data_IF_673279895426
#
_entry.id   IF_673279895426
#
_cell.length_a   1.000
_cell.length_b   1.000
_cell.length_c   1.000
_cell.angle_alpha   90.00
_cell.angle_beta   90.00
_cell.angle_gamma   90.00
#
_symmetry.space_group_name_H-M   'P 1'
#
loop_
_entity.id
_entity.type
_entity.pdbx_description
1 polymer ?
#
# COMPACT_ATOMS: atom_id res chain seq x y z
N UNK A 1 18.07 -32.25 39.52
CA UNK A 1 17.74 -32.44 41.12
C UNK A 1 19.14 -33.35 41.87
N UNK A 2 19.04 -34.59 41.47
CA UNK A 2 20.01 -35.69 41.87
C UNK A 2 21.83 -35.13 41.63
N UNK A 3 21.20 -34.60 40.54
CA UNK A 3 23.24 -34.22 40.16
C UNK A 3 23.26 -33.25 40.63
N UNK A 4 22.97 -32.13 41.22
CA UNK A 4 23.07 -31.12 41.78
C UNK A 4 23.31 -31.13 43.44
N UNK A 5 22.44 -32.05 43.86
CA UNK A 5 21.96 -32.10 45.28
C UNK A 5 22.75 -33.17 46.04
N UNK A 6 22.96 -34.47 45.19
CA UNK A 6 23.42 -35.38 45.81
C UNK A 6 25.29 -35.63 44.89
N UNK A 7 24.90 -34.73 43.65
CA UNK A 7 26.60 -35.21 43.21
C UNK A 7 27.58 -33.85 43.06
N UNK A 8 27.45 -33.06 43.58
CA UNK A 8 27.33 -31.62 43.67
C UNK A 8 27.89 -31.06 42.15
N UNK A 9 27.23 -30.86 41.10
CA UNK A 9 27.55 -30.96 40.03
C UNK A 9 27.17 -29.63 40.28
N UNK A 10 28.04 -28.76 39.27
CA UNK A 10 27.85 -27.18 38.80
C UNK A 10 26.79 -26.66 38.99
N UNK A 11 25.84 -26.02 39.35
CA UNK A 11 24.58 -25.31 39.24
C UNK A 11 24.17 -24.75 37.56
N UNK A 12 25.07 -23.78 37.61
CA UNK A 12 25.59 -22.41 36.78
C UNK A 12 25.52 -23.98 34.90
N UNK A 13 26.16 -24.76 34.84
CA UNK A 13 26.26 -25.39 34.02
C UNK A 13 24.91 -25.89 33.88
N UNK A 14 24.21 -26.64 34.88
CA UNK A 14 23.12 -27.04 34.89
C UNK A 14 21.76 -26.05 34.07
N UNK A 15 22.50 -24.87 34.48
CA UNK A 15 21.02 -23.78 34.10
C UNK A 15 21.29 -23.16 32.74
N UNK A 16 22.18 -23.22 32.30
CA UNK A 16 22.87 -23.22 31.08
C UNK A 16 22.46 -23.70 29.83
N UNK A 17 22.53 -25.08 30.36
CA UNK A 17 21.68 -26.10 29.32
C UNK A 17 20.67 -26.02 29.47
N UNK A 18 19.59 -25.88 30.50
CA UNK A 18 18.05 -25.99 30.69
C UNK A 18 17.51 -24.87 29.84
N UNK A 19 18.59 -23.51 29.97
CA UNK A 19 18.17 -22.16 28.88
C UNK A 19 18.74 -22.58 27.69
N UNK A 20 19.78 -23.31 27.39
CA UNK A 20 19.57 -23.43 25.69
C UNK A 20 18.79 -24.60 25.32
N UNK A 21 18.51 -25.49 26.23
CA UNK A 21 17.67 -26.90 25.78
C UNK A 21 15.87 -25.86 25.43
N UNK A 22 15.62 -25.15 26.53
CA UNK A 22 14.64 -24.19 26.20
C UNK A 22 14.54 -23.26 24.96
N UNK A 23 15.29 -22.57 24.69
CA UNK A 23 15.78 -22.39 22.95
C UNK A 23 15.53 -22.90 21.81
N UNK A 24 16.04 -24.11 22.14
CA UNK A 24 15.94 -25.43 21.36
C UNK A 24 14.74 -25.27 20.94
N UNK A 25 14.12 -25.75 22.09
CA UNK A 25 12.45 -26.53 22.31
C UNK A 25 11.75 -25.55 21.34
N UNK A 26 11.83 -23.52 21.86
CA UNK A 26 11.18 -22.44 21.24
C UNK A 26 11.75 -22.40 19.86
N UNK A 27 12.68 -22.90 19.26
CA UNK A 27 12.66 -22.82 18.07
C UNK A 27 11.80 -23.71 17.20
N UNK A 28 12.01 -25.19 17.28
CA UNK A 28 11.16 -26.37 17.47
C UNK A 28 9.49 -25.99 17.57
N UNK A 29 9.55 -25.73 18.21
CA UNK A 29 8.18 -25.18 18.46
C UNK A 29 7.28 -23.97 17.12
N UNK A 30 7.37 -24.99 16.49
CA UNK A 30 6.24 -23.93 15.11
C UNK A 30 5.65 -23.05 16.39
N UNK A 31 5.79 -21.88 16.29
CA UNK A 31 4.54 -20.22 16.24
C UNK A 31 3.62 -20.61 15.45
N UNK A 32 2.54 -21.01 16.11
CA UNK A 32 1.42 -21.35 15.68
C UNK A 32 0.82 -19.90 15.54
N UNK A 33 0.83 -18.83 15.13
CA UNK A 33 0.63 -17.66 14.74
C UNK A 33 -1.12 -18.02 14.72
N UNK A 34 -1.73 -17.78 15.96
CA UNK A 34 -3.28 -17.55 16.43
C UNK A 34 -3.30 -16.79 15.31
N UNK A 35 -4.80 -17.15 14.17
CA UNK A 35 -5.15 -16.62 13.36
C UNK A 35 -5.73 -15.17 14.62
N UNK A 36 -5.90 -13.54 13.72
CA UNK A 36 -5.97 -12.73 14.68
C UNK A 36 -7.31 -13.10 15.02
N UNK A 37 -8.31 -13.03 16.02
CA UNK A 37 -9.57 -13.41 16.94
C UNK A 37 -10.59 -12.41 16.35
N UNK A 38 -10.25 -11.44 15.97
CA UNK A 38 -11.15 -10.42 15.27
C UNK A 38 -10.74 -10.10 13.95
N UNK A 39 -11.45 -9.28 13.14
CA UNK A 39 -11.34 -8.77 11.78
C UNK A 39 -11.27 -7.66 11.78
N UNK A 40 -9.50 -7.30 12.02
CA UNK A 40 -8.81 -6.27 12.68
C UNK A 40 -9.08 -5.05 11.31
N UNK A 41 -9.44 -5.65 9.98
CA UNK A 41 -8.95 -5.05 8.75
C UNK A 41 -10.73 -4.35 8.65
N UNK A 42 -12.07 -4.50 9.50
CA UNK A 42 -13.21 -4.29 9.08
C UNK A 42 -13.09 -3.03 10.30
N UNK A 43 -12.28 -3.23 11.23
CA UNK A 43 -12.39 -2.28 12.18
C UNK A 43 -11.42 -0.65 12.00
N UNK A 44 -10.50 -0.99 11.10
CA UNK A 44 -9.53 -0.08 10.49
C UNK A 44 -10.18 0.66 9.51
N UNK A 45 -11.04 -0.21 8.59
CA UNK A 45 -11.93 0.66 7.76
C UNK A 45 -12.88 1.73 8.29
N UNK A 46 -13.36 1.47 9.31
CA UNK A 46 -14.41 1.91 10.11
C UNK A 46 -14.16 3.48 10.39
N UNK A 47 -12.54 3.36 11.25
CA UNK A 47 -11.73 3.94 11.93
C UNK A 47 -11.61 5.29 10.44
N UNK A 48 -11.10 4.69 9.20
CA UNK A 48 -10.99 5.52 8.31
C UNK A 48 -12.14 6.32 7.76
N UNK A 49 -12.88 5.54 7.45
CA UNK A 49 -14.59 6.38 7.37
C UNK A 49 -14.95 7.14 7.89
N UNK A 50 -14.89 6.88 9.50
CA UNK A 50 -15.50 8.20 10.52
C UNK A 50 -14.54 9.16 10.36
N UNK A 51 -13.06 8.91 10.51
CA UNK A 51 -12.03 10.20 10.46
C UNK A 51 -12.43 10.63 9.43
N UNK A 52 -12.68 10.14 7.93
CA UNK A 52 -12.64 11.22 6.68
C UNK A 52 -13.81 11.98 6.43
N UNK A 53 -15.13 11.40 7.13
CA UNK A 53 -16.37 12.08 7.02
C UNK A 53 -16.77 12.84 8.30
N UNK A 54 -15.91 13.00 9.38
CA UNK A 54 -15.96 13.93 10.64
C UNK A 54 -14.72 14.99 10.67
N UNK A 55 -13.88 14.96 9.59
CA UNK A 55 -12.88 15.83 9.48
C UNK A 55 -13.24 17.08 8.72
N UNK A 56 -13.23 17.94 8.87
CA UNK A 56 -13.32 19.40 8.29
C UNK A 56 -12.40 20.17 7.67
N UNK A 57 -12.09 20.99 7.07
CA UNK A 57 -11.48 22.08 7.14
C UNK A 57 -10.30 22.12 5.56
N UNK A 58 -9.12 22.74 5.51
CA UNK A 58 -8.49 22.97 4.20
C UNK A 58 -7.21 21.42 4.65
N UNK A 59 -7.19 20.41 3.66
CA UNK A 59 -6.23 19.05 3.74
C UNK A 59 -7.38 17.45 3.69
N UNK A 60 -8.55 17.96 4.00
CA UNK A 60 -9.26 16.78 3.39
C UNK A 60 -9.08 15.77 2.86
N UNK A 61 -9.46 16.23 1.19
CA UNK A 61 -8.69 15.64 0.38
C UNK A 61 -7.12 14.81 0.08
N UNK A 62 -6.24 14.66 1.01
CA UNK A 62 -5.26 14.40 1.88
C UNK A 62 -5.55 13.31 2.12
N UNK A 63 -6.14 13.08 2.93
CA UNK A 63 -7.08 11.72 3.92
C UNK A 63 -6.61 10.41 3.21
N UNK A 64 -7.73 10.16 2.49
CA UNK A 64 -7.32 9.09 1.75
C UNK A 64 -6.24 8.63 0.83
N UNK A 65 -5.16 9.46 0.75
CA UNK A 65 -3.82 9.61 -0.21
C UNK A 65 -2.98 9.18 1.42
N UNK A 66 -3.14 9.61 2.44
CA UNK A 66 -2.25 9.14 3.41
C UNK A 66 -2.50 7.48 3.60
N UNK A 67 -3.67 7.33 3.77
CA UNK A 67 -4.17 6.55 4.25
C UNK A 67 -3.79 4.82 3.18
N UNK A 68 -3.91 5.64 1.95
CA UNK A 68 -3.20 4.56 0.80
C UNK A 68 -1.60 4.18 0.92
N UNK A 69 -1.24 5.71 1.06
CA UNK A 69 0.43 6.20 1.53
C UNK A 69 0.78 4.58 2.17
N UNK A 70 -0.09 4.73 3.53
CA UNK A 70 0.47 3.79 4.83
C UNK A 70 0.57 2.24 4.57
N UNK A 71 -0.48 2.48 3.58
CA UNK A 71 -0.48 0.41 3.19
C UNK A 71 0.61 0.24 2.14
N UNK A 72 0.55 1.53 1.08
CA UNK A 72 2.28 1.25 0.32
C UNK A 72 3.30 1.22 1.33
N UNK A 73 3.38 1.88 2.05
CA UNK A 73 4.85 1.86 3.20
C UNK A 73 4.64 -0.10 3.52
N UNK A 74 3.93 -0.32 3.83
CA UNK A 74 3.97 -2.03 4.43
C UNK A 74 3.98 -2.60 3.19
N UNK A 75 3.16 -2.37 2.08
CA UNK A 75 2.98 -3.48 1.03
C UNK A 75 4.47 -3.75 0.12
N UNK A 76 5.21 -2.15 0.11
CA UNK A 76 6.51 -2.74 -0.64
C UNK A 76 7.74 -3.66 -0.12
N UNK A 77 7.62 -3.37 1.60
CA UNK A 77 8.35 -4.12 2.38
C UNK A 77 7.98 -5.65 2.81
N UNK A 78 6.77 -5.59 2.22
CA UNK A 78 6.55 -7.29 2.54
C UNK A 78 5.41 -8.31 1.72
N UNK A 79 5.68 -7.68 0.66
CA UNK A 79 5.43 -8.26 -0.51
C UNK A 79 6.30 -8.31 -1.88
N UNK A 80 6.43 -9.81 -2.59
CA UNK A 80 7.53 -10.16 -3.26
C UNK A 80 7.46 -9.04 -4.73
N UNK A 81 6.06 -9.14 -5.18
CA UNK A 81 6.06 -8.06 -6.26
C UNK A 81 6.85 -6.87 -6.15
N UNK A 82 6.84 -6.55 -4.97
CA UNK A 82 7.77 -4.95 -4.84
C UNK A 82 8.97 -5.31 -4.40
N UNK A 83 9.69 -6.03 -4.61
CA UNK A 83 11.23 -6.38 -4.25
C UNK A 83 11.84 -5.62 -5.33
N UNK A 84 12.83 -4.93 -4.49
CA UNK A 84 14.07 -3.73 -5.73
C UNK A 84 13.40 -2.24 -5.85
N UNK A 85 11.79 -2.59 -5.58
CA UNK A 85 11.14 -1.03 -5.13
C UNK A 85 11.17 -0.15 -4.38
N UNK A 86 11.22 0.84 -4.05
CA UNK A 86 10.88 1.77 -3.06
C UNK A 86 9.61 2.84 -3.54
N UNK A 87 8.64 3.26 -1.94
CA UNK A 87 8.25 4.20 -1.72
C UNK A 87 8.48 5.47 -1.73
N UNK A 88 8.28 6.13 -3.21
CA UNK A 88 8.94 8.24 -2.74
C UNK A 88 7.96 8.62 -1.83
N UNK A 89 8.86 9.41 -0.85
CA UNK A 89 8.05 10.40 0.02
C UNK A 89 7.09 11.57 -0.39
N UNK A 90 5.97 11.25 0.25
CA UNK A 90 5.03 12.41 -0.20
C UNK A 90 5.29 13.70 -0.01
N UNK A 91 5.17 14.55 -1.47
CA UNK A 91 5.18 15.98 -1.74
C UNK A 91 5.02 17.25 -0.71
N UNK A 92 5.58 17.88 0.07
CA UNK A 92 4.92 18.60 0.37
C UNK A 92 4.47 19.80 -0.51
N UNK A 93 3.28 19.89 -0.53
CA UNK A 93 2.68 21.14 -1.69
C UNK A 93 2.62 22.15 -0.89
N UNK A 94 3.88 23.20 -0.44
CA UNK A 94 4.40 24.08 -0.81
C UNK A 94 5.56 25.12 -1.69
N UNK A 95 5.44 24.17 -2.96
CA UNK A 95 6.62 24.44 -3.66
C UNK A 95 5.93 24.09 -5.34
N UNK A 96 5.36 25.40 -5.56
CA UNK A 96 5.20 25.49 -7.11
C UNK A 96 5.36 24.64 -8.27
N UNK A 97 4.25 23.81 -8.52
CA UNK A 97 4.03 23.13 -9.95
C UNK A 97 4.70 23.13 -11.22
N UNK A 98 6.43 22.87 -11.15
CA UNK A 98 7.40 23.29 -12.37
C UNK A 98 8.45 22.06 -12.48
N UNK A 99 8.21 21.28 -11.54
CA UNK A 99 10.02 20.28 -11.00
C UNK A 99 9.48 18.94 -9.88
N UNK A 100 8.58 18.78 -10.17
CA UNK A 100 8.05 17.46 -8.92
C UNK A 100 8.02 16.41 -10.42
N UNK A 101 8.94 15.60 -10.93
CA UNK A 101 9.21 14.48 -11.68
C UNK A 101 8.27 13.59 -11.48
N UNK A 102 7.17 13.66 -10.60
CA UNK A 102 6.01 12.34 -9.86
C UNK A 102 5.18 12.42 -11.18
N UNK A 103 4.84 10.68 -11.49
CA UNK A 103 3.76 10.64 -12.15
C UNK A 103 2.75 10.69 -11.25
N UNK A 104 1.94 10.51 -10.32
CA UNK A 104 0.97 10.64 -9.22
C UNK A 104 0.92 11.31 -8.17
N UNK A 105 -0.49 11.03 -7.36
CA UNK A 105 -0.05 11.48 -5.54
C UNK A 105 1.01 10.38 -4.32
N UNK A 106 1.15 9.15 -5.41
CA UNK A 106 1.69 8.04 -4.43
C UNK A 106 2.54 7.49 -5.89
N UNK A 107 3.72 7.66 -5.50
CA UNK A 107 4.46 6.94 -6.96
C UNK A 107 5.67 5.55 -5.87
N UNK A 108 5.44 4.51 -6.37
CA UNK A 108 6.70 3.67 -6.47
C UNK A 108 7.57 3.45 -7.20
N UNK A 109 8.85 3.33 -7.43
CA UNK A 109 10.05 3.30 -8.13
C UNK A 109 10.86 2.05 -7.88
N UNK A 110 11.13 1.57 -9.18
CA UNK A 110 12.37 0.69 -9.32
C UNK A 110 13.27 1.11 -10.39
N UNK A 111 14.96 0.76 -9.57
CA UNK A 111 15.75 1.30 -10.33
C UNK A 111 15.52 2.78 -11.02
N UNK A 112 15.23 3.61 -9.82
CA UNK A 112 15.42 5.32 -10.58
C UNK A 112 13.97 5.61 -11.48
N UNK A 113 13.41 4.80 -12.21
CA UNK A 113 12.29 4.83 -12.68
C UNK A 113 11.24 4.43 -12.17
N UNK A 114 9.80 5.31 -12.65
CA UNK A 114 8.47 4.77 -11.90
C UNK A 114 7.81 3.39 -12.32
N UNK A 115 7.60 3.00 -11.18
CA UNK A 115 7.03 1.57 -11.62
C UNK A 115 5.77 1.66 -11.12
N UNK A 116 4.97 2.29 -10.36
CA UNK A 116 3.91 1.92 -10.05
C UNK A 116 3.21 3.29 -9.88
N UNK A 117 1.93 3.99 -10.49
CA UNK A 117 1.63 5.31 -9.58
C UNK A 117 -0.22 5.12 -9.17
N UNK A 118 -0.44 5.95 -8.05
CA UNK A 118 -1.30 6.19 -7.80
C UNK A 118 -2.07 7.85 -7.45
N UNK A 119 -3.41 7.72 -8.08
CA UNK A 119 -3.84 9.25 -8.05
C UNK A 119 -5.40 8.70 -7.06
N UNK A 120 -5.17 9.97 -6.14
CA UNK A 120 -6.43 9.97 -5.56
C UNK A 120 -7.34 11.21 -5.92
N UNK A 121 -8.89 10.64 -6.34
CA UNK A 121 -9.86 11.84 -6.36
C UNK A 121 -11.12 12.01 -5.38
N UNK A 122 -10.38 13.02 -4.23
CA UNK A 122 -11.40 13.50 -3.74
C UNK A 122 -12.69 13.77 -4.09
N UNK A 123 -13.92 12.78 -3.62
CA UNK A 123 -15.69 13.43 -3.79
C UNK A 123 -15.34 13.80 -5.23
N UNK A 124 -15.12 13.19 -6.29
CA UNK A 124 -15.28 13.93 -7.72
C UNK A 124 -14.90 11.80 -8.57
N UNK A 125 -16.30 11.48 -9.23
CA UNK A 125 -16.23 10.20 -9.93
C UNK A 125 -15.11 10.82 -10.88
N UNK A 126 -14.38 9.27 -11.45
CA UNK A 126 -13.56 8.99 -12.35
C UNK A 126 -14.41 8.97 -13.48
N UNK A 127 -13.72 9.59 -14.49
CA UNK A 127 -14.28 10.20 -15.89
C UNK A 127 -12.90 9.73 -17.27
N UNK A 128 -13.93 9.66 -18.31
CA UNK A 128 -12.92 9.33 -19.36
C UNK A 128 -11.64 10.35 -19.46
N UNK A 129 -11.70 11.65 -19.50
CA UNK A 129 -10.61 12.74 -19.48
C UNK A 129 -9.77 12.41 -18.67
N UNK A 130 -9.78 11.83 -17.27
CA UNK A 130 -8.66 11.69 -16.39
C UNK A 130 -7.71 10.41 -16.63
N UNK A 131 -8.53 9.34 -17.43
CA UNK A 131 -7.36 8.99 -17.90
C UNK A 131 -6.69 8.73 -18.92
N UNK A 132 -7.50 9.51 -20.28
CA UNK A 132 -6.84 10.44 -21.54
C UNK A 132 -5.59 11.23 -21.33
N UNK A 133 -5.64 11.77 -20.09
CA UNK A 133 -4.64 12.98 -19.25
C UNK A 133 -3.54 11.61 -18.71
N UNK A 134 -3.49 10.45 -18.89
CA UNK A 134 -2.11 9.81 -17.90
C UNK A 134 -0.96 9.48 -19.02
N UNK A 135 -0.95 9.51 -20.41
CA UNK A 135 0.01 9.12 -21.56
C UNK A 135 1.01 11.30 -21.13
N UNK A 136 0.52 11.78 -20.94
CA UNK A 136 1.17 13.17 -20.73
C UNK A 136 1.65 13.32 -19.88
N UNK A 137 1.09 12.53 -18.61
CA UNK A 137 1.74 12.89 -17.14
C UNK A 137 3.41 11.38 -16.92
N UNK A 138 2.68 10.38 -17.53
CA UNK A 138 3.98 9.35 -17.83
C UNK A 138 5.29 10.03 -18.56
N UNK A 139 5.02 11.11 -19.33
CA UNK A 139 5.82 11.84 -19.98
C UNK A 139 7.00 10.71 -21.24
N UNK A 140 6.34 9.76 -21.33
CA UNK A 140 7.10 8.43 -22.20
C UNK A 140 7.86 7.71 -20.81
N UNK A 141 7.34 7.59 -19.99
CA UNK A 141 7.96 6.57 -19.39
C UNK A 141 7.36 5.12 -18.99
N UNK A 142 8.22 4.48 -19.28
CA UNK A 142 7.30 3.02 -18.69
C UNK A 142 7.14 2.76 -17.41
N UNK A 143 5.52 2.85 -17.38
CA UNK A 143 5.24 2.43 -15.98
C UNK A 143 4.39 1.15 -16.13
N UNK A 144 4.98 0.11 -14.83
CA UNK A 144 4.02 -0.99 -14.99
C UNK A 144 2.56 -0.93 -14.48
N UNK A 145 1.92 -0.25 -14.30
CA UNK A 145 0.86 0.06 -13.24
C UNK A 145 0.33 1.27 -12.86
N UNK A 146 -0.82 1.68 -13.67
CA UNK A 146 -1.18 2.98 -12.94
C UNK A 146 -2.57 3.30 -11.97
N UNK A 147 -3.04 3.86 -10.89
CA UNK A 147 -4.41 3.39 -10.48
C UNK A 147 -4.78 4.77 -10.41
N UNK A 148 -6.31 4.88 -10.46
CA UNK A 148 -7.07 6.15 -10.80
C UNK A 148 -7.97 5.93 -9.55
N UNK A 149 -7.90 6.39 -8.41
CA UNK A 149 -9.07 5.68 -6.99
C UNK A 149 -9.50 7.04 -6.69
N UNK A 150 -11.06 7.09 -6.67
CA UNK A 150 -12.31 7.63 -6.18
C UNK A 150 -12.27 7.80 -5.04
N UNK A 151 -12.95 8.57 -3.78
CA UNK A 151 -13.57 8.06 -3.15
C UNK A 151 -15.22 8.38 -3.24
N UNK A 152 -15.63 9.01 -4.39
CA UNK A 152 -17.34 9.97 -4.90
C UNK A 152 -17.59 8.42 -4.86
N UNK A 153 -19.05 8.69 -4.71
CA UNK A 153 -20.40 7.27 -4.43
C UNK A 153 -21.18 8.18 -5.29
N UNK A 154 -21.03 7.14 -6.77
CA UNK A 154 -20.81 6.24 -6.85
C UNK A 154 -19.08 6.43 -7.60
N UNK A 155 -18.15 5.49 -7.74
CA UNK A 155 -16.75 5.76 -7.89
C UNK A 155 -16.70 6.55 -9.73
N UNK A 156 -17.58 5.64 -10.55
CA UNK A 156 -17.71 6.05 -12.24
C UNK A 156 -19.10 6.23 -11.94
N UNK A 157 -19.40 7.12 -12.69
CA UNK A 157 -21.30 7.32 -12.55
C UNK A 157 -21.55 6.21 -14.03
N UNK A 158 -22.61 5.43 -14.27
CA UNK A 158 -23.34 4.87 -14.80
C UNK A 158 -23.19 5.10 -16.28
N UNK A 159 -23.39 6.25 -16.15
CA UNK A 159 -23.34 6.69 -18.00
C UNK A 159 -21.68 7.04 -18.43
N UNK A 160 -20.85 6.57 -17.41
CA UNK A 160 -19.62 7.00 -18.08
C UNK A 160 -18.96 5.98 -17.97
N UNK A 161 -19.22 5.00 -17.42
CA UNK A 161 -18.96 3.49 -17.18
C UNK A 161 -18.22 3.26 -18.88
N UNK A 162 -18.52 2.94 -19.97
CA UNK A 162 -18.10 2.26 -21.14
C UNK A 162 -16.95 3.80 -21.79
N UNK A 163 -17.81 4.88 -21.61
CA UNK A 163 -16.23 5.80 -21.90
C UNK A 163 -15.16 5.76 -21.13
N UNK A 164 -15.41 5.51 -19.87
CA UNK A 164 -14.13 5.69 -18.51
C UNK A 164 -13.41 4.10 -19.39
N UNK A 165 -13.63 2.89 -19.42
CA UNK A 165 -13.37 1.65 -20.06
C UNK A 165 -12.95 1.74 -21.43
N UNK A 166 -13.22 2.55 -22.14
CA UNK A 166 -12.52 2.74 -23.33
C UNK A 166 -11.16 3.75 -23.21
N UNK A 167 -11.38 4.59 -22.63
CA UNK A 167 -10.07 5.27 -22.51
C UNK A 167 -9.32 4.55 -21.78
N UNK A 168 -9.38 3.73 -20.36
CA UNK A 168 -8.64 3.02 -20.33
C UNK A 168 -7.86 2.04 -21.50
N UNK A 169 -8.79 1.10 -22.19
CA UNK A 169 -8.08 0.20 -23.22
C UNK A 169 -7.60 1.02 -24.28
N UNK A 170 -7.51 2.39 -24.85
CA UNK A 170 -6.90 3.37 -25.23
C UNK A 170 -5.64 3.59 -24.82
N UNK A 171 -5.86 3.88 -23.28
CA UNK A 171 -4.34 4.26 -22.94
C UNK A 171 -3.25 2.72 -22.33
N UNK A 172 -3.79 1.86 -21.97
CA UNK A 172 -2.93 0.88 -21.87
C UNK A 172 -2.52 0.09 -23.49
N UNK A 173 -3.20 0.36 -24.55
CA UNK A 173 -2.38 -0.16 -26.35
C UNK A 173 -1.14 1.32 -26.28
N UNK A 174 -1.24 2.86 -25.73
CA UNK A 174 -0.56 3.39 -26.20
C UNK A 174 0.69 3.42 -25.51
N UNK A 175 0.60 3.47 -23.97
CA UNK A 175 1.77 3.30 -23.09
C UNK A 175 2.09 2.18 -23.02
N UNK A 176 1.15 0.65 -23.00
CA UNK A 176 1.88 -0.43 -22.33
C UNK A 176 1.54 -0.20 -20.93
N UNK A 177 0.75 0.50 -20.11
CA UNK A 177 0.58 0.19 -18.45
C UNK A 177 -0.60 0.05 -18.17
N UNK A 178 -0.61 -1.00 -17.16
CA UNK A 178 -1.86 -1.37 -16.83
C UNK A 178 -2.78 -0.31 -16.26
N UNK A 179 -3.71 0.09 -16.49
CA UNK A 179 -4.59 0.96 -15.86
C UNK A 179 -6.28 0.62 -14.74
N UNK A 180 -6.05 1.34 -13.74
CA UNK A 180 -6.54 0.36 -13.16
C UNK A 180 -7.70 1.21 -12.43
N UNK A 181 -8.40 2.01 -12.71
CA UNK A 181 -9.69 2.61 -12.04
C UNK A 181 -10.60 1.81 -10.99
N UNK A 182 -10.98 2.05 -9.89
CA UNK A 182 -12.10 1.83 -8.56
C UNK A 182 -13.18 1.71 -9.21
N UNK A 183 -14.14 0.79 -9.13
CA UNK A 183 -15.36 0.70 -9.49
C UNK A 183 -15.30 0.37 -11.14
N UNK A 184 -14.43 -0.28 -11.66
CA UNK A 184 -14.63 -1.47 -12.57
C UNK A 184 -14.01 -2.86 -12.83
N UNK A 185 -13.54 -2.90 -11.54
CA UNK A 185 -13.26 -4.69 -10.94
C UNK A 185 -14.30 -4.72 -10.46
N UNK A 186 -15.24 -5.76 -10.79
CA UNK A 186 -16.32 -6.94 -10.17
C UNK A 186 -15.56 -8.36 -10.44
#
# INVERSE_FOLDING_TARGET
MNYIEVEKGDPYAVALYLMFYDRVKRSEASKTIAAPRENKISKIMLVFQRHFAESSGQGKARLPVLAIYAIYSRLVTEVNRYEGTHLLPLERHTTSDLRSGSVGDIQVDRNGEPFEGVEVKSEKPITAAMITELPRKFGGREISRYYVLSTSKPYIRPEDERSVQNAINETEKETGTQVIANGLIR
#
